data_IF_737740275307
#
_entry.id   IF_737740275307
#
_cell.length_a   1.000
_cell.length_b   1.000
_cell.length_c   1.000
_cell.angle_alpha   90.00
_cell.angle_beta   90.00
_cell.angle_gamma   90.00
#
_symmetry.space_group_name_H-M   'P 1'
#
loop_
_entity.id
_entity.type
_entity.pdbx_description
1 polymer ?
#
# COMPACT_ATOMS: atom_id res chain seq x y z
N UNK A 1 -0.05 -35.05 7.56
CA UNK A 1 0.10 -35.19 5.77
C UNK A 1 1.09 -34.52 5.51
N UNK A 2 1.82 -34.79 4.23
CA UNK A 2 2.42 -33.86 3.64
C UNK A 2 2.14 -32.91 2.41
N UNK A 3 2.94 -32.25 2.29
CA UNK A 3 2.50 -31.06 1.30
C UNK A 3 3.89 -30.58 1.01
N UNK A 4 3.50 -29.63 -0.06
CA UNK A 4 4.52 -29.00 -0.41
C UNK A 4 3.92 -27.73 -1.33
N UNK A 5 5.31 -26.65 -1.32
CA UNK A 5 4.96 -24.86 -0.85
C UNK A 5 5.93 -24.89 -2.21
N UNK A 6 4.94 -24.22 -3.33
CA UNK A 6 5.80 -23.97 -4.22
C UNK A 6 7.05 -22.72 -3.98
N UNK A 7 7.72 -22.30 -5.07
CA UNK A 7 8.89 -21.44 -4.62
C UNK A 7 7.86 -20.06 -4.92
N UNK A 8 7.87 -19.21 -4.31
CA UNK A 8 7.50 -17.85 -4.20
C UNK A 8 6.60 -17.56 -3.02
N UNK A 9 6.24 -18.71 -2.83
CA UNK A 9 5.38 -19.14 -1.77
C UNK A 9 5.37 -19.44 -0.38
N UNK A 10 4.51 -18.85 0.87
CA UNK A 10 4.89 -19.13 2.26
C UNK A 10 3.32 -20.18 2.79
N UNK A 11 3.37 -20.99 3.72
CA UNK A 11 2.25 -21.84 3.84
C UNK A 11 1.83 -21.43 5.42
N UNK A 12 1.19 -20.92 5.67
CA UNK A 12 0.82 -20.98 7.36
C UNK A 12 -0.43 -22.24 7.87
N UNK A 13 0.19 -22.73 8.92
CA UNK A 13 -0.24 -23.65 10.08
C UNK A 13 -1.05 -23.37 10.86
N UNK A 14 -2.57 -23.63 10.87
CA UNK A 14 -3.10 -23.26 12.04
C UNK A 14 -3.61 -24.48 12.43
N UNK A 15 -3.46 -24.69 14.05
CA UNK A 15 -3.26 -25.84 14.71
C UNK A 15 -4.84 -25.59 15.85
N UNK A 16 -5.78 -26.27 15.27
CA UNK A 16 -6.84 -25.80 16.34
C UNK A 16 -7.95 -24.49 16.11
N UNK A 17 -7.37 -24.14 14.81
CA UNK A 17 -7.69 -22.74 14.43
C UNK A 17 -6.60 -21.35 14.71
N UNK A 18 -5.95 -21.52 15.69
CA UNK A 18 -4.47 -20.96 16.31
C UNK A 18 -3.48 -21.12 15.47
N UNK A 19 -2.74 -19.94 15.38
CA UNK A 19 -1.26 -20.17 14.59
C UNK A 19 -0.56 -21.09 15.08
N UNK A 20 -0.55 -21.83 14.50
CA UNK A 20 1.31 -22.80 14.92
C UNK A 20 2.55 -22.35 14.08
N UNK A 21 2.72 -22.23 12.81
CA UNK A 21 4.03 -22.12 12.03
C UNK A 21 3.59 -21.27 10.55
N UNK A 22 4.64 -20.94 10.02
CA UNK A 22 4.64 -20.26 9.03
C UNK A 22 6.20 -21.29 8.55
N UNK A 23 5.42 -21.76 7.54
CA UNK A 23 7.22 -22.45 6.33
C UNK A 23 7.06 -22.16 5.19
N UNK A 24 8.34 -22.04 4.39
CA UNK A 24 8.86 -21.85 3.43
C UNK A 24 8.60 -22.99 2.14
N UNK A 25 8.77 -22.54 1.25
CA UNK A 25 9.14 -23.40 -0.23
C UNK A 25 9.47 -24.60 0.48
N UNK A 26 9.64 -25.62 -0.85
CA UNK A 26 9.80 -27.25 -0.41
C UNK A 26 8.65 -28.55 0.27
N UNK A 27 9.11 -29.20 0.52
CA UNK A 27 8.12 -30.60 1.17
C UNK A 27 7.76 -30.52 2.78
N UNK A 28 6.99 -30.77 2.76
CA UNK A 28 6.73 -29.99 4.94
C UNK A 28 5.95 -30.81 5.00
N UNK A 29 5.33 -31.10 6.10
CA UNK A 29 4.62 -32.13 6.80
C UNK A 29 3.75 -31.07 8.12
N UNK A 30 2.88 -31.81 8.32
CA UNK A 30 1.58 -31.47 9.35
C UNK A 30 0.77 -31.92 9.74
N UNK A 31 0.11 -32.17 10.82
CA UNK A 31 -0.94 -33.28 11.83
C UNK A 31 -1.81 -32.69 10.48
N UNK A 32 -3.00 -34.67 10.37
CA UNK A 32 -3.93 -34.26 9.56
C UNK A 32 -5.11 -33.29 10.00
N UNK A 33 -5.89 -32.78 9.28
CA UNK A 33 -7.07 -32.32 8.99
C UNK A 33 -8.30 -33.38 9.97
N UNK A 34 -8.76 -32.90 11.67
CA UNK A 34 -8.72 -31.45 11.39
C UNK A 34 -8.14 -30.49 12.14
N UNK A 35 -6.73 -31.46 12.74
CA UNK A 35 -6.27 -31.39 14.11
C UNK A 35 -5.19 -29.81 13.70
N UNK A 36 -4.53 -29.47 12.50
CA UNK A 36 -4.06 -28.78 11.62
C UNK A 36 -4.53 -28.63 10.32
N UNK A 37 -3.98 -27.07 9.81
CA UNK A 37 -4.77 -26.44 8.37
C UNK A 37 -3.94 -25.89 7.88
N UNK A 38 -3.66 -25.65 6.60
CA UNK A 38 -2.53 -25.06 5.99
C UNK A 38 -3.48 -23.90 5.05
N UNK A 39 -2.70 -22.63 4.85
CA UNK A 39 -3.04 -21.59 4.07
C UNK A 39 -1.97 -21.23 3.19
N UNK A 40 -1.88 -21.08 1.39
CA UNK A 40 -0.69 -20.53 1.17
C UNK A 40 -0.61 -19.28 0.54
N UNK A 41 0.13 -18.10 0.65
CA UNK A 41 0.25 -16.99 0.56
C UNK A 41 1.61 -17.05 -0.67
N UNK A 42 0.81 -16.30 -1.87
CA UNK A 42 2.22 -16.10 -2.58
C UNK A 42 2.84 -14.66 -2.48
N UNK A 43 4.15 -14.93 -1.89
CA UNK A 43 5.03 -13.39 -1.07
C UNK A 43 5.81 -12.84 -2.13
N UNK A 44 6.00 -13.76 -3.25
CA UNK A 44 6.83 -12.77 -4.32
C UNK A 44 6.00 -12.23 -5.80
N UNK A 45 4.78 -12.66 -5.42
CA UNK A 45 3.79 -11.84 -6.85
C UNK A 45 3.57 -10.11 -6.28
N UNK A 46 4.42 -9.32 -7.30
CA UNK A 46 4.09 -7.59 -6.99
C UNK A 46 3.05 -7.38 -7.20
N UNK A 47 2.22 -7.01 -6.81
CA UNK A 47 0.43 -6.39 -6.64
C UNK A 47 0.70 -4.70 -6.94
N UNK A 48 -0.52 -4.14 -7.85
CA UNK A 48 0.01 -2.71 -7.94
C UNK A 48 -1.56 -2.21 -7.47
N UNK A 49 -1.58 -1.01 -6.67
CA UNK A 49 -2.88 -0.36 -7.03
C UNK A 49 -2.06 1.28 -7.17
N UNK A 50 -3.41 1.81 -7.57
CA UNK A 50 -3.57 3.10 -7.85
C UNK A 50 -4.19 3.93 -6.77
N UNK A 51 -3.83 5.14 -6.11
CA UNK A 51 -3.85 6.27 -5.04
C UNK A 51 -3.96 7.35 -5.91
N UNK A 52 -5.32 8.25 -5.27
CA UNK A 52 -5.57 9.31 -5.88
C UNK A 52 -6.51 9.08 -6.95
N UNK A 53 -7.45 8.68 -6.58
CA UNK A 53 -8.91 8.42 -7.70
C UNK A 53 -9.44 9.79 -8.22
N UNK A 54 -9.56 9.66 -9.83
CA UNK A 54 -10.45 10.97 -9.98
C UNK A 54 -12.06 11.13 -9.41
N UNK A 55 -12.52 10.66 -8.54
CA UNK A 55 -13.40 11.09 -8.22
C UNK A 55 -13.43 12.08 -7.10
N UNK A 56 -14.58 12.88 -7.66
CA UNK A 56 -15.06 14.50 -6.98
C UNK A 56 -16.13 14.06 -5.92
N UNK A 57 -14.84 14.34 -4.52
CA UNK A 57 -15.54 14.80 -3.17
C UNK A 57 -16.69 15.92 -2.92
N UNK A 58 -17.99 15.23 -3.00
CA UNK A 58 -19.84 16.25 -3.22
C UNK A 58 -18.93 17.30 -2.61
N UNK A 59 -18.65 17.35 -0.87
CA UNK A 59 -18.88 18.50 -0.14
C UNK A 59 -17.85 19.54 -0.82
N UNK A 60 -16.50 19.58 -1.10
CA UNK A 60 -15.42 20.38 -1.63
C UNK A 60 -15.48 20.55 -3.18
N UNK A 61 -16.37 20.03 -4.03
CA UNK A 61 -15.88 20.20 -5.21
C UNK A 61 -14.51 19.47 -5.78
N UNK A 62 -13.72 19.61 -4.90
CA UNK A 62 -12.40 18.83 -5.34
C UNK A 62 -12.44 17.05 -5.26
N UNK A 63 -11.01 16.56 -5.94
CA UNK A 63 -10.87 15.23 -6.04
C UNK A 63 -10.28 14.59 -5.21
N UNK A 64 -10.30 13.31 -5.08
CA UNK A 64 -9.32 12.73 -3.82
C UNK A 64 -8.36 12.37 -3.91
N UNK A 65 -7.69 13.13 -5.18
CA UNK A 65 -6.26 13.09 -5.14
C UNK A 65 -5.38 14.64 -5.01
N UNK A 66 -6.59 15.43 -4.32
CA UNK A 66 -6.23 16.62 -3.67
C UNK A 66 -5.44 17.03 -2.42
N UNK A 67 -4.39 17.36 -2.81
CA UNK A 67 -3.38 17.78 -1.41
C UNK A 67 -3.23 18.98 -0.70
N UNK A 68 -3.46 19.25 0.32
CA UNK A 68 -3.19 20.79 0.80
C UNK A 68 -1.07 21.00 1.07
N UNK A 69 -0.82 21.91 0.87
CA UNK A 69 0.76 21.92 0.70
C UNK A 69 1.02 22.95 1.71
N UNK A 70 2.05 23.63 2.07
CA UNK A 70 2.25 24.18 3.36
C UNK A 70 2.00 25.47 3.68
N UNK A 71 2.08 25.90 2.14
CA UNK A 71 1.98 27.62 2.33
C UNK A 71 -0.02 27.81 1.88
N UNK A 72 -0.74 26.27 2.12
CA UNK A 72 -2.55 26.72 1.64
C UNK A 72 -2.73 26.01 0.17
N UNK A 73 -1.81 25.89 -0.33
CA UNK A 73 -2.48 25.69 -1.76
C UNK A 73 -2.82 24.17 -2.19
N UNK A 74 -3.76 24.15 -3.14
CA UNK A 74 -4.10 22.56 -3.52
C UNK A 74 -3.47 21.80 -4.66
N UNK A 75 -2.80 20.98 -4.69
CA UNK A 75 -2.28 20.58 -5.71
C UNK A 75 -2.78 18.92 -5.43
N UNK A 76 -3.56 18.43 -7.24
CA UNK A 76 -3.35 16.95 -7.10
C UNK A 76 -2.52 15.82 -7.44
N UNK A 77 -2.25 14.87 -6.81
CA UNK A 77 -1.14 14.40 -7.15
C UNK A 77 -1.71 12.33 -7.46
N UNK A 78 -1.68 11.51 -8.46
CA UNK A 78 -1.99 10.87 -8.41
C UNK A 78 -0.37 9.79 -8.83
N UNK A 79 -0.72 8.54 -8.26
CA UNK A 79 0.36 7.61 -8.73
C UNK A 79 0.53 6.41 -8.21
N UNK A 80 1.21 5.43 -8.86
CA UNK A 80 0.64 3.80 -8.27
C UNK A 80 1.65 3.26 -7.49
N UNK A 81 1.57 2.10 -6.86
CA UNK A 81 2.16 1.76 -5.86
C UNK A 81 2.21 0.10 -5.60
N UNK A 82 3.37 0.07 -6.29
CA UNK A 82 3.84 -1.81 -6.08
C UNK A 82 4.17 -2.05 -4.64
N UNK A 83 3.90 -3.11 -4.26
CA UNK A 83 3.90 -4.31 -3.10
C UNK A 83 4.22 -5.36 -3.22
N UNK A 84 4.39 -6.10 -2.47
CA UNK A 84 4.55 -7.74 -2.25
C UNK A 84 4.17 -7.71 -0.76
N UNK A 85 3.95 -9.09 -0.43
CA UNK A 85 3.91 -9.37 1.17
C UNK A 85 5.21 -10.36 0.99
N UNK A 86 5.38 -10.06 2.37
CA UNK A 86 6.46 -10.22 3.26
C UNK A 86 6.75 -11.42 4.20
N UNK A 87 5.26 -11.26 5.06
CA UNK A 87 4.80 -11.56 6.19
C UNK A 87 3.46 -12.31 5.74
N UNK A 88 3.37 -13.50 5.69
CA UNK A 88 1.91 -14.45 5.29
C UNK A 88 1.04 -14.39 6.66
N UNK A 89 1.52 -14.65 7.97
CA UNK A 89 0.96 -14.52 9.09
C UNK A 89 0.21 -13.41 9.38
N UNK A 90 1.04 -12.38 9.26
CA UNK A 90 0.86 -10.64 9.46
C UNK A 90 -0.40 -9.96 8.36
N UNK A 91 -0.56 -10.68 6.71
CA UNK A 91 -0.88 -10.51 6.20
C UNK A 91 -2.49 -11.39 6.48
N UNK A 92 -2.50 -12.96 6.46
CA UNK A 92 -3.49 -13.34 6.92
C UNK A 92 -4.30 -12.93 8.37
N UNK A 93 -3.92 -12.46 9.50
CA UNK A 93 -4.27 -12.00 10.50
C UNK A 93 -4.65 -10.72 11.32
N UNK A 94 -3.36 -9.86 10.43
CA UNK A 94 -3.46 -8.64 11.15
C UNK A 94 -4.12 -7.47 10.49
N UNK A 95 -4.39 -8.12 8.96
CA UNK A 95 -5.04 -7.04 8.26
C UNK A 95 -6.27 -7.93 7.62
N UNK A 96 -7.39 -6.85 7.41
CA UNK A 96 -8.53 -6.60 6.72
C UNK A 96 -8.07 -6.87 4.74
N UNK A 97 -7.30 -6.06 4.47
CA UNK A 97 -7.14 -5.95 2.67
C UNK A 97 -5.69 -5.15 2.79
N UNK A 98 -4.92 -6.01 2.05
CA UNK A 98 -3.36 -5.24 1.68
C UNK A 98 -3.51 -4.29 0.82
N UNK A 99 -4.43 -3.97 -0.19
CA UNK A 99 -4.61 -3.04 -0.94
C UNK A 99 -4.81 -1.40 0.11
N UNK A 100 -5.94 -1.95 1.01
CA UNK A 100 -7.02 -0.51 1.22
C UNK A 100 -6.13 -0.18 2.69
N UNK A 101 -4.89 -0.93 2.76
CA UNK A 101 -4.46 -0.91 4.09
C UNK A 101 -2.89 0.10 3.51
N UNK A 102 -2.85 -0.60 1.97
CA UNK A 102 -1.32 -0.12 1.33
C UNK A 102 -2.08 1.60 1.12
N UNK A 103 -3.39 1.75 0.70
CA UNK A 103 -3.58 2.93 -0.25
C UNK A 103 -3.65 4.36 0.75
N UNK A 104 -4.51 3.16 1.90
CA UNK A 104 -4.58 4.49 3.10
C UNK A 104 -3.08 4.90 3.55
N UNK A 105 -2.12 4.28 3.99
CA UNK A 105 -0.50 4.31 3.75
C UNK A 105 -0.37 5.45 2.96
N UNK A 106 -0.72 4.97 1.52
CA UNK A 106 0.15 5.89 0.82
C UNK A 106 -0.79 7.58 0.79
N UNK A 107 -1.64 7.69 1.39
CA UNK A 107 -2.83 8.99 1.31
C UNK A 107 -1.95 9.66 2.57
N UNK A 108 -1.72 8.97 3.78
CA UNK A 108 -1.37 9.36 4.97
C UNK A 108 -0.17 10.12 4.41
N UNK A 109 0.71 9.39 3.66
CA UNK A 109 2.35 9.42 3.70
C UNK A 109 2.56 10.76 2.37
N UNK A 110 1.79 10.80 2.06
CA UNK A 110 1.22 11.96 0.30
C UNK A 110 0.96 13.53 1.22
N UNK A 111 0.04 12.90 2.13
CA UNK A 111 -0.49 14.21 2.62
C UNK A 111 0.61 14.84 3.78
N UNK A 112 1.42 13.90 4.11
CA UNK A 112 2.79 14.49 5.44
C UNK A 112 3.77 15.03 4.74
N UNK A 113 4.17 14.66 2.95
CA UNK A 113 5.26 14.75 2.79
C UNK A 113 5.03 16.07 1.97
N UNK A 114 3.58 16.00 1.47
CA UNK A 114 3.59 17.41 0.74
C UNK A 114 3.08 18.65 1.60
N UNK A 115 2.16 18.27 2.62
CA UNK A 115 1.93 19.14 3.74
C UNK A 115 3.34 19.64 4.11
N UNK A 116 4.80 19.35 3.82
CA UNK A 116 6.26 20.48 4.64
C UNK A 116 6.46 21.38 2.90
N UNK A 117 5.73 20.91 1.95
CA UNK A 117 6.42 21.29 0.79
C UNK A 117 5.56 22.75 0.36
N UNK A 118 6.27 23.56 -0.27
CA UNK A 118 5.38 24.90 -0.80
C UNK A 118 5.01 24.32 -1.99
N UNK A 119 3.72 24.79 -2.61
CA UNK A 119 3.45 24.13 -4.25
C UNK A 119 4.43 24.59 -5.67
N UNK A 120 5.27 25.50 -5.38
CA UNK A 120 6.11 26.12 -6.46
C UNK A 120 7.36 24.56 -6.46
N UNK A 121 7.38 24.57 -5.39
CA UNK A 121 8.73 23.37 -4.86
C UNK A 121 8.15 21.51 -5.06
N UNK A 122 6.85 21.78 -5.06
CA UNK A 122 6.41 20.11 -4.97
C UNK A 122 5.96 19.90 -6.25
N UNK A 123 5.73 21.21 -7.40
CA UNK A 123 5.52 20.93 -8.78
C UNK A 123 7.35 20.65 -9.38
N UNK A 124 7.64 21.91 -9.07
CA UNK A 124 9.20 22.11 -9.37
C UNK A 124 10.79 21.29 -8.79
N UNK A 125 11.69 21.90 -7.99
CA UNK A 125 12.85 21.52 -7.29
C UNK A 125 12.70 20.11 -6.62
N UNK A 126 11.32 20.03 -5.87
CA UNK A 126 11.52 19.01 -5.20
C UNK A 126 10.37 17.75 -5.74
N UNK A 127 9.76 17.90 -6.45
CA UNK A 127 9.26 17.09 -7.26
C UNK A 127 9.45 15.35 -7.02
N UNK A 128 10.80 15.18 -7.55
CA UNK A 128 11.29 13.96 -7.83
C UNK A 128 11.64 13.52 -6.74
N UNK A 129 11.94 14.39 -5.39
CA UNK A 129 11.95 13.64 -3.96
C UNK A 129 10.42 13.22 -3.16
N UNK A 130 9.51 13.57 -4.38
CA UNK A 130 7.88 13.00 -3.64
C UNK A 130 7.88 11.67 -3.12
N UNK A 131 8.06 10.74 -4.88
CA UNK A 131 8.00 9.47 -4.55
C UNK A 131 8.94 8.78 -3.40
N UNK A 132 10.11 9.18 -3.49
CA UNK A 132 11.22 8.16 -2.40
C UNK A 132 10.90 8.65 -0.92
N UNK A 133 10.38 9.84 -0.52
CA UNK A 133 10.06 10.44 0.78
C UNK A 133 8.55 9.33 1.08
N UNK A 134 7.74 9.59 0.42
CA UNK A 134 6.74 8.67 0.18
C UNK A 134 6.80 7.42 0.59
N UNK A 135 7.51 6.56 -0.55
CA UNK A 135 7.70 5.70 -0.03
C UNK A 135 8.27 4.62 1.23
N UNK A 136 9.51 5.49 1.98
CA UNK A 136 10.19 5.29 2.98
C UNK A 136 9.04 5.92 4.02
N UNK A 137 8.14 6.87 4.19
CA UNK A 137 7.26 6.90 5.37
C UNK A 137 6.10 5.87 5.21
N UNK A 138 6.12 5.29 4.09
CA UNK A 138 4.69 4.79 3.81
C UNK A 138 5.42 3.07 4.62
N UNK A 139 6.18 2.97 4.39
CA UNK A 139 7.05 1.25 5.08
C UNK A 139 6.79 1.51 6.24
N UNK A 140 7.01 2.59 7.14
CA UNK A 140 7.52 3.45 8.26
C UNK A 140 5.87 2.92 8.64
N UNK A 141 4.57 3.43 7.80
CA UNK A 141 3.58 3.61 8.65
C UNK A 141 2.84 1.64 8.62
N UNK A 142 3.24 1.17 7.39
CA UNK A 142 2.96 -0.14 7.20
C UNK A 142 3.40 -1.74 8.28
N UNK A 143 5.05 -1.20 8.04
CA UNK A 143 5.09 -2.02 9.64
C UNK A 143 5.18 -1.40 11.17
N UNK A 144 4.37 -0.37 11.17
CA UNK A 144 3.91 0.20 12.32
C UNK A 144 2.96 -0.78 12.91
N UNK A 145 1.93 -1.14 11.66
CA UNK A 145 0.75 -1.60 11.68
C UNK A 145 0.63 -3.29 11.44
N UNK A 146 1.84 -3.34 11.38
CA UNK A 146 2.20 -4.99 10.76
C UNK A 146 1.23 -5.42 9.95
N UNK A 147 1.30 -5.08 8.99
CA UNK A 147 0.06 -4.95 7.27
C UNK A 147 1.17 -6.30 6.71
N UNK A 148 1.93 -7.02 6.70
CA UNK A 148 3.05 -7.60 6.37
C UNK A 148 3.15 -7.23 4.93
N UNK A 149 3.47 -6.38 4.63
CA UNK A 149 3.51 -6.09 3.08
C UNK A 149 5.37 -5.00 3.10
N UNK A 150 5.69 -5.27 2.27
CA UNK A 150 7.02 -4.47 1.78
C UNK A 150 6.69 -3.59 0.24
N UNK A 151 6.85 -2.62 0.45
CA UNK A 151 6.22 -1.32 -0.69
C UNK A 151 7.88 -1.44 -1.20
N UNK A 152 7.58 -2.13 -3.16
CA UNK A 152 8.89 -2.00 -3.89
C UNK A 152 8.75 -0.75 -4.69
N UNK A 153 8.17 -0.63 -5.12
CA UNK A 153 7.94 0.95 -5.88
C UNK A 153 6.92 1.80 -5.41
N UNK A 154 6.93 3.49 -5.65
CA UNK A 154 6.09 4.26 -5.53
C UNK A 154 6.57 4.96 -7.08
N UNK A 155 5.47 4.88 -7.98
CA UNK A 155 5.86 5.57 -9.05
C UNK A 155 4.83 6.60 -9.66
N UNK A 156 4.88 8.04 -10.01
CA UNK A 156 4.08 9.14 -9.83
C UNK A 156 3.59 8.85 -11.32
N UNK A 157 2.16 8.94 -11.68
CA UNK A 157 1.33 8.91 -13.10
C UNK A 157 2.31 10.18 -13.99
N UNK A 158 2.12 9.92 -14.78
CA UNK A 158 2.31 11.37 -16.29
C UNK A 158 1.57 12.19 -15.56
N UNK A 159 2.43 13.33 -15.53
CA UNK A 159 1.99 14.94 -15.16
C UNK A 159 2.47 14.80 -13.70
N UNK A 160 2.55 14.15 -12.62
CA UNK A 160 2.68 14.44 -12.19
C UNK A 160 1.97 15.49 -10.75
N UNK A 161 2.53 16.15 -10.09
CA UNK A 161 2.01 17.11 -9.31
C UNK A 161 1.35 18.51 -9.97
N UNK A 162 0.40 18.21 -10.24
CA UNK A 162 -0.32 19.84 -10.90
C UNK A 162 -1.60 20.31 -9.96
N UNK A 163 -1.65 22.04 -10.38
CA UNK A 163 -2.43 22.09 -9.51
C UNK A 163 -4.33 21.64 -9.74
N UNK A 164 -5.28 22.19 -9.01
CA UNK A 164 -6.84 21.23 -9.64
C UNK A 164 -7.33 21.88 -10.17
N UNK A 165 -7.91 20.91 -11.28
CA UNK A 165 -9.15 21.26 -11.83
C UNK A 165 -10.18 21.16 -11.33
N UNK A 166 -10.12 22.29 -11.66
CA UNK A 166 -11.86 23.09 -10.82
C UNK A 166 -12.94 22.49 -11.91
N UNK A 167 -14.19 22.07 -10.75
CA UNK A 167 -15.10 21.55 -11.63
C UNK A 167 -16.18 22.34 -12.49
N UNK A 168 -16.12 22.29 -13.51
CA UNK A 168 -16.04 23.19 -14.45
C UNK A 168 -17.90 23.62 -14.51
N UNK A 169 -18.50 22.27 -13.92
CA UNK A 169 -20.17 22.71 -14.32
C UNK A 169 -20.91 23.70 -12.95
N UNK A 170 -19.63 24.34 -12.25
CA UNK A 170 -20.47 25.66 -11.62
C UNK A 170 -20.14 26.88 -11.85
N UNK A 171 -19.64 26.81 -13.70
CA UNK A 171 -19.33 28.07 -14.25
C UNK A 171 -20.63 27.87 -15.97
#
# INVERSE_FOLDING_TARGET
GFFIVQEGQQAVITQFGKYHATVGAGFNWRLPWPIQRQETVRVTQIRSVDVGRDSVIKATGLRESAMLTRDENIVEIKFAVQYRLNDARAYLFESKSPDDAVVQAAESAVREVVGKMTMDNAMGDERDQIAPRVRTLMQTILDRYQVGVEVVAVNMQQGGVRPPEQVQAAF
#
